data_IF_978292711258
#
_entry.id   IF_978292711258
#
_cell.length_a   1.000
_cell.length_b   1.000
_cell.length_c   1.000
_cell.angle_alpha   90.00
_cell.angle_beta   90.00
_cell.angle_gamma   90.00
#
_symmetry.space_group_name_H-M   'P 1'
#
loop_
_entity.id
_entity.type
_entity.pdbx_description
1 polymer ?
#
# COMPACT_ATOMS: atom_id res chain seq x y z
N UNK A 1 -21.20 0.37 -11.49
CA UNK A 1 -20.61 -0.18 -10.24
C UNK A 1 -19.85 -1.33 -10.35
N UNK A 2 -18.44 -1.23 -9.71
CA UNK A 2 -17.79 -2.35 -10.33
C UNK A 2 -18.49 -3.67 -9.05
N UNK A 3 -18.72 -5.00 -9.74
CA UNK A 3 -19.08 -5.92 -8.77
C UNK A 3 -18.14 -6.25 -7.33
N UNK A 4 -18.38 -6.03 -6.17
CA UNK A 4 -17.69 -6.81 -4.73
C UNK A 4 -16.29 -7.26 -5.31
N UNK A 5 -17.05 -8.66 -5.81
CA UNK A 5 -16.48 -9.81 -6.33
C UNK A 5 -15.21 -9.57 -7.59
N UNK A 6 -15.78 -8.59 -8.28
CA UNK A 6 -14.34 -8.37 -9.13
C UNK A 6 -13.28 -7.68 -8.57
N UNK A 7 -13.84 -6.31 -8.04
CA UNK A 7 -12.87 -5.73 -6.92
C UNK A 7 -11.92 -6.87 -5.92
N UNK A 8 -12.54 -7.63 -5.50
CA UNK A 8 -11.83 -8.52 -4.23
C UNK A 8 -11.11 -9.75 -4.86
N UNK A 9 -11.13 -9.70 -6.36
CA UNK A 9 -10.37 -10.55 -7.27
C UNK A 9 -9.39 -9.80 -8.13
N UNK A 10 -9.38 -8.84 -8.29
CA UNK A 10 -8.07 -7.91 -8.38
C UNK A 10 -7.14 -7.85 -7.37
N UNK A 11 -7.68 -6.98 -6.19
CA UNK A 11 -7.12 -6.91 -4.66
C UNK A 11 -6.34 -8.33 -4.77
N UNK A 12 -6.62 -9.42 -4.59
CA UNK A 12 -6.08 -10.15 -3.95
C UNK A 12 -5.14 -10.76 -5.25
N UNK A 13 -5.03 -10.59 -6.40
CA UNK A 13 -4.50 -10.80 -7.85
C UNK A 13 -3.50 -9.81 -7.05
N UNK A 14 -3.46 -8.70 -6.91
CA UNK A 14 -2.70 -7.38 -6.79
C UNK A 14 -1.90 -7.99 -5.76
N UNK A 15 -2.26 -8.54 -4.67
CA UNK A 15 -1.50 -8.90 -3.21
C UNK A 15 -0.62 -10.16 -3.79
N UNK A 16 -1.17 -10.92 -4.61
CA UNK A 16 0.03 -11.71 -4.45
C UNK A 16 0.96 -11.58 -5.22
N UNK A 17 0.66 -10.90 -6.28
CA UNK A 17 1.80 -10.15 -7.38
C UNK A 17 2.52 -9.39 -5.99
N UNK A 18 2.44 -8.34 -5.67
CA UNK A 18 2.94 -7.69 -4.95
C UNK A 18 4.15 -8.33 -4.23
N UNK A 19 3.48 -10.10 -2.93
CA UNK A 19 4.29 -10.63 -2.59
C UNK A 19 5.12 -11.45 -3.40
N UNK A 20 5.11 -12.16 -4.27
CA UNK A 20 5.73 -12.68 -5.25
C UNK A 20 7.17 -11.67 -5.67
N UNK A 21 6.92 -10.23 -5.86
CA UNK A 21 7.72 -9.45 -7.03
C UNK A 21 8.93 -8.18 -4.97
N UNK A 22 8.01 -8.69 -4.08
CA UNK A 22 8.32 -7.55 -3.21
C UNK A 22 9.25 -8.71 -2.37
N UNK A 23 9.25 -10.02 -2.34
CA UNK A 23 9.32 -11.26 -1.53
C UNK A 23 9.10 -11.06 -0.01
N UNK A 24 8.11 -10.41 0.36
CA UNK A 24 7.66 -9.62 1.60
C UNK A 24 8.30 -8.97 2.17
N UNK A 25 9.46 -8.45 1.23
CA UNK A 25 9.95 -7.68 1.83
C UNK A 25 9.95 -6.00 2.57
N UNK A 26 8.68 -5.73 1.30
CA UNK A 26 8.49 -4.68 1.56
C UNK A 26 7.06 -3.93 2.19
N UNK A 27 7.05 -3.35 3.15
CA UNK A 27 5.35 -3.46 3.94
C UNK A 27 4.86 -1.94 3.15
N UNK A 28 5.00 -1.24 2.38
CA UNK A 28 4.71 0.12 1.61
C UNK A 28 3.63 -0.39 0.24
N UNK A 29 3.85 -1.29 -0.17
CA UNK A 29 3.10 -2.23 -1.25
C UNK A 29 1.28 -2.82 -0.74
N UNK A 30 1.90 -3.53 0.48
CA UNK A 30 0.92 -4.05 0.79
C UNK A 30 -0.32 -3.21 1.67
N UNK A 31 1.13 -1.89 2.27
CA UNK A 31 -0.12 -1.35 3.27
C UNK A 31 -0.79 -0.24 1.94
N UNK A 32 -0.49 0.44 1.09
CA UNK A 32 -1.46 0.56 -0.20
C UNK A 32 -2.76 0.02 -0.90
N UNK A 33 -2.31 -1.33 -0.65
CA UNK A 33 -3.54 -2.14 -0.99
C UNK A 33 -4.82 -2.44 0.09
N UNK A 34 -4.27 -2.07 1.43
CA UNK A 34 -5.74 -2.16 2.26
C UNK A 34 -5.91 -1.13 2.38
N UNK A 35 -5.13 0.01 2.21
CA UNK A 35 -5.95 1.87 2.18
C UNK A 35 -6.89 1.86 1.05
N UNK A 36 -6.52 1.23 -0.08
CA UNK A 36 -7.65 0.75 -1.43
C UNK A 36 -8.47 0.30 -1.21
N UNK A 37 -8.38 -0.84 -0.31
CA UNK A 37 -9.46 -1.53 0.21
C UNK A 37 -11.10 -1.02 0.58
N UNK A 38 -10.12 -0.09 2.38
CA UNK A 38 -10.90 0.06 3.18
C UNK A 38 -11.19 1.76 2.33
N UNK A 39 -10.76 2.21 1.62
CA UNK A 39 -11.52 3.55 0.70
C UNK A 39 -13.12 2.77 -0.17
N UNK A 40 -12.37 2.05 -0.83
CA UNK A 40 -13.80 1.32 -1.42
C UNK A 40 -14.89 0.59 -0.68
N UNK A 41 -14.62 0.11 0.27
CA UNK A 41 -15.39 -0.04 1.04
C UNK A 41 -16.47 1.05 2.37
N UNK A 42 -15.46 1.97 3.02
CA UNK A 42 -16.12 2.72 3.62
C UNK A 42 -16.48 4.17 3.41
N UNK A 43 -15.96 4.21 2.08
CA UNK A 43 -15.90 5.78 1.33
C UNK A 43 -14.47 6.64 1.79
N UNK A 44 -15.06 7.37 1.01
CA UNK A 44 -13.14 8.46 0.51
C UNK A 44 -12.87 8.96 2.06
N UNK A 45 -13.66 9.23 2.88
CA UNK A 45 -13.41 9.87 4.05
C UNK A 45 -12.79 9.27 5.41
N UNK A 46 -13.03 8.01 4.82
CA UNK A 46 -12.40 6.90 6.28
C UNK A 46 -10.99 6.83 5.43
N UNK A 47 -11.12 6.40 3.98
CA UNK A 47 -10.30 6.61 3.09
C UNK A 47 -8.70 7.25 3.28
N UNK A 48 -9.00 8.49 3.15
CA UNK A 48 -7.91 9.55 3.73
C UNK A 48 -7.29 9.49 4.78
N UNK A 49 -7.98 9.05 5.99
CA UNK A 49 -7.94 9.24 7.52
C UNK A 49 -6.49 7.99 7.78
N UNK A 50 -7.44 6.55 6.59
CA UNK A 50 -6.43 5.49 6.87
C UNK A 50 -4.98 5.81 6.15
N UNK A 51 -4.94 6.36 5.16
CA UNK A 51 -4.37 7.00 4.04
C UNK A 51 -2.95 7.69 5.17
N UNK A 52 -3.58 8.66 5.57
CA UNK A 52 -2.68 9.41 6.60
C UNK A 52 -1.88 8.42 7.33
N UNK A 53 -2.81 7.87 8.52
CA UNK A 53 -1.86 6.89 9.05
C UNK A 53 -0.91 5.97 8.37
N UNK A 54 -1.66 5.48 7.52
CA UNK A 54 -0.51 4.48 6.74
C UNK A 54 0.72 5.05 6.32
N UNK A 55 0.67 6.41 5.69
CA UNK A 55 1.69 7.30 5.48
C UNK A 55 2.58 7.41 6.42
N UNK A 56 2.29 7.89 7.23
CA UNK A 56 3.27 8.15 8.52
C UNK A 56 4.06 6.71 8.85
N UNK A 57 2.97 5.99 9.22
CA UNK A 57 3.87 4.40 9.60
C UNK A 57 4.94 4.38 8.73
N UNK A 58 4.70 4.17 7.25
CA UNK A 58 5.04 3.96 5.98
C UNK A 58 6.79 4.66 6.37
N UNK A 59 6.60 6.11 6.75
CA UNK A 59 7.55 6.98 6.58
C UNK A 59 8.56 7.01 7.91
N UNK A 60 8.70 6.41 8.72
CA UNK A 60 9.05 6.01 10.06
C UNK A 60 10.04 4.93 9.77
N UNK A 61 9.79 4.07 8.96
CA UNK A 61 10.19 2.90 8.80
C UNK A 61 11.57 2.67 8.18
N UNK A 62 12.24 1.96 8.59
CA UNK A 62 13.99 1.73 8.10
C UNK A 62 14.34 1.59 6.57
N UNK A 63 13.18 0.67 5.75
CA UNK A 63 12.86 0.64 3.76
C UNK A 63 12.88 1.80 3.48
N UNK A 64 12.17 2.39 4.06
CA UNK A 64 11.76 3.69 3.54
C UNK A 64 12.92 4.91 4.06
N UNK A 65 13.79 5.05 4.98
CA UNK A 65 14.65 5.43 5.11
C UNK A 65 15.71 5.38 4.49
N UNK A 66 15.90 4.04 4.21
CA UNK A 66 17.11 3.85 3.25
C UNK A 66 17.03 3.54 1.35
N UNK A 67 15.79 3.62 1.49
CA UNK A 67 15.07 4.51 -0.25
C UNK A 67 15.71 5.52 -0.50
N UNK A 68 15.19 6.66 0.24
CA UNK A 68 15.25 7.67 0.71
C UNK A 68 16.55 8.18 0.40
N UNK A 69 17.66 7.43 1.42
CA UNK A 69 18.61 7.56 1.06
C UNK A 69 19.72 7.47 0.04
N UNK A 70 19.22 6.17 -0.73
CA UNK A 70 19.62 5.96 -2.04
C UNK A 70 19.20 6.50 -2.83
N UNK A 71 18.14 7.31 -3.00
CA UNK A 71 17.68 8.40 -4.02
C UNK A 71 18.19 9.53 -4.10
N UNK A 72 18.57 9.74 -2.53
CA UNK A 72 19.85 11.20 -2.15
C UNK A 72 21.18 10.56 -2.78
N UNK A 73 21.75 9.52 -2.68
CA UNK A 73 22.84 9.02 -2.94
C UNK A 73 23.67 8.91 -4.20
N UNK A 74 22.12 9.02 -5.37
CA UNK A 74 22.69 8.79 -6.82
C UNK A 74 22.94 9.92 -7.52
N UNK A 75 23.04 11.21 -7.17
CA UNK A 75 23.86 12.39 -7.37
C UNK A 75 25.24 12.39 -7.87
#
# INVERSE_FOLDING_TARGET
>A
MLNSYVRNYILSQAQAKVMSQTQGLYPAPLKILDVIRQTLENGSKVGFNAEAEAFADLCITNESKALISLFHGRT
#
